data_IF_456881945650
#
_entry.id   IF_456881945650
#
_cell.length_a   1.000
_cell.length_b   1.000
_cell.length_c   1.000
_cell.angle_alpha   90.00
_cell.angle_beta   90.00
_cell.angle_gamma   90.00
#
_symmetry.space_group_name_H-M   'P 1'
#
loop_
_entity.id
_entity.type
_entity.pdbx_description
1 polymer ?
#
# COMPACT_ATOMS: atom_id res chain seq x y z
N UNK A 1 16.99 15.28 18.35
CA UNK A 1 16.20 15.19 16.71
C UNK A 1 17.58 15.28 15.56
N UNK A 2 17.27 14.35 14.51
CA UNK A 2 17.84 14.66 13.05
C UNK A 2 17.73 15.60 12.34
N UNK A 3 18.52 16.40 11.96
CA UNK A 3 17.99 17.46 11.61
C UNK A 3 17.38 17.18 9.98
N UNK A 4 18.25 16.24 8.98
CA UNK A 4 17.06 15.46 8.02
C UNK A 4 17.71 14.11 8.07
N UNK A 5 17.45 13.30 6.98
CA UNK A 5 16.96 11.80 6.75
C UNK A 5 17.77 11.66 5.38
N UNK A 6 18.39 10.66 5.07
CA UNK A 6 19.16 10.25 3.56
C UNK A 6 17.58 9.93 2.77
N UNK A 7 17.55 10.33 1.87
CA UNK A 7 16.23 8.90 0.95
C UNK A 7 17.19 8.05 0.12
N UNK A 8 16.21 6.98 0.13
CA UNK A 8 16.58 5.84 -0.06
C UNK A 8 16.88 5.83 -1.80
N UNK A 9 16.68 6.90 -2.49
CA UNK A 9 16.97 6.82 -3.73
C UNK A 9 16.65 8.64 -4.16
N UNK A 10 16.68 9.16 -4.93
CA UNK A 10 17.13 10.63 -5.80
C UNK A 10 15.96 10.85 -6.41
N UNK A 11 15.06 11.58 -5.46
CA UNK A 11 13.45 12.46 -6.54
C UNK A 11 13.88 13.48 -7.16
N UNK A 12 13.47 13.60 -8.40
CA UNK A 12 13.67 14.46 -9.03
C UNK A 12 12.15 15.01 -9.74
N UNK A 13 10.92 14.35 -9.64
CA UNK A 13 9.68 14.31 -10.12
C UNK A 13 8.96 13.69 -9.28
N UNK A 14 7.14 14.13 -9.55
CA UNK A 14 6.56 13.24 -9.18
C UNK A 14 6.02 12.18 -9.33
N UNK A 15 6.91 11.57 -10.32
CA UNK A 15 6.71 9.90 -10.60
C UNK A 15 7.80 9.20 -9.22
N UNK A 16 9.10 10.04 -9.33
CA UNK A 16 9.80 9.65 -8.01
C UNK A 16 8.80 9.98 -7.16
N UNK A 17 8.12 10.78 -6.26
CA UNK A 17 7.86 11.04 -5.32
C UNK A 17 6.71 10.20 -4.76
N UNK A 18 5.81 9.32 -6.04
CA UNK A 18 5.00 8.61 -5.82
C UNK A 18 5.87 6.94 -5.47
N UNK A 19 7.36 6.56 -6.24
CA UNK A 19 7.85 5.44 -6.19
C UNK A 19 8.20 5.66 -4.34
N UNK A 20 8.77 6.96 -4.12
CA UNK A 20 9.31 7.31 -2.52
C UNK A 20 8.16 6.59 -1.35
N UNK A 21 6.41 7.14 -2.04
CA UNK A 21 5.66 6.86 -1.02
C UNK A 21 5.08 5.60 -0.50
N UNK A 22 5.00 4.80 -1.85
CA UNK A 22 5.10 3.62 -2.00
C UNK A 22 6.51 2.44 -0.52
N UNK A 23 7.60 3.28 -1.30
CA UNK A 23 8.63 2.43 -0.82
C UNK A 23 8.74 2.84 0.56
N UNK A 24 8.14 3.96 1.17
CA UNK A 24 8.10 4.34 3.41
C UNK A 24 7.38 2.99 3.42
N UNK A 25 5.95 3.21 2.76
CA UNK A 25 4.68 2.64 3.15
C UNK A 25 4.78 1.00 3.27
N UNK A 26 6.07 0.37 2.26
CA UNK A 26 6.40 -1.05 2.23
C UNK A 26 7.22 -1.08 3.64
N UNK A 27 7.71 -0.14 4.04
CA UNK A 27 9.19 -0.42 4.92
C UNK A 27 8.57 -0.44 5.90
N UNK A 28 7.66 0.35 5.98
CA UNK A 28 6.74 1.08 7.61
C UNK A 28 5.85 -0.57 7.80
N UNK A 29 5.44 -0.69 6.72
CA UNK A 29 4.82 -2.16 6.95
C UNK A 29 5.55 -3.06 7.71
N UNK A 30 6.68 -3.76 6.86
CA UNK A 30 7.44 -4.75 7.34
C UNK A 30 7.63 -4.42 8.88
N UNK A 31 8.11 -3.16 9.41
CA UNK A 31 8.38 -2.45 10.93
C UNK A 31 7.01 -3.03 11.61
N UNK A 32 6.04 -2.53 11.33
CA UNK A 32 4.87 -3.49 11.85
C UNK A 32 4.81 -4.94 12.03
N UNK A 33 5.07 -5.24 10.99
CA UNK A 33 5.09 -6.88 10.83
C UNK A 33 6.02 -7.36 12.06
N UNK A 34 7.15 -6.84 12.07
CA UNK A 34 8.17 -7.18 13.40
C UNK A 34 7.39 -6.81 14.51
N UNK A 35 6.48 -5.78 14.54
CA UNK A 35 5.92 -5.22 16.12
C UNK A 35 4.99 -6.54 16.46
N UNK A 36 3.96 -6.84 15.42
CA UNK A 36 3.06 -7.72 15.78
C UNK A 36 3.46 -9.24 16.16
N UNK A 37 5.09 -9.54 15.51
CA UNK A 37 5.70 -10.78 16.22
C UNK A 37 6.34 -10.37 17.69
N UNK A 38 6.36 -9.16 18.00
CA UNK A 38 7.10 -8.91 19.14
C UNK A 38 6.11 -8.74 20.32
N UNK A 39 5.09 -8.44 19.89
CA UNK A 39 4.01 -8.01 21.14
C UNK A 39 2.81 -9.01 21.31
N UNK A 40 1.91 -9.20 22.55
CA UNK A 40 0.47 -10.08 22.38
C UNK A 40 -0.26 -8.91 22.43
N UNK A 41 -1.67 -9.45 22.80
CA UNK A 41 -3.07 -8.59 23.41
C UNK A 41 -3.61 -7.27 22.55
N UNK A 42 -3.53 -6.65 23.21
CA UNK A 42 -3.92 -5.24 22.18
C UNK A 42 -2.49 -4.46 21.50
N UNK A 43 -1.87 -4.35 22.14
CA UNK A 43 -0.71 -4.33 21.58
C UNK A 43 -0.23 -5.23 19.91
N UNK A 44 -0.64 -6.20 20.22
CA UNK A 44 -0.58 -6.94 19.05
C UNK A 44 -1.59 -6.58 17.65
N UNK A 45 -2.88 -6.12 18.40
CA UNK A 45 -3.91 -5.94 17.51
C UNK A 45 -3.62 -4.43 16.97
N UNK A 46 -3.25 -3.45 17.48
CA UNK A 46 -3.11 -2.23 17.14
C UNK A 46 -1.44 -2.33 16.28
N UNK A 47 -0.89 -2.75 16.19
CA UNK A 47 0.45 -3.39 15.61
C UNK A 47 -0.18 -3.83 13.76
N UNK A 48 -0.86 -4.92 13.88
CA UNK A 48 -1.59 -5.89 12.95
C UNK A 48 -2.57 -4.64 12.53
N UNK A 49 -3.36 -3.58 12.53
CA UNK A 49 -3.91 -2.36 12.27
C UNK A 49 -3.08 -1.42 11.39
N UNK A 50 -1.99 -1.11 11.65
CA UNK A 50 -1.40 -0.22 11.58
C UNK A 50 -0.01 -1.00 9.88
N UNK A 51 0.42 -1.83 10.59
CA UNK A 51 0.50 -3.12 9.27
C UNK A 51 -0.55 -2.92 7.83
N UNK A 52 -1.68 -3.17 8.44
CA UNK A 52 -2.92 -3.14 7.25
C UNK A 52 -2.81 -2.05 6.68
N UNK A 53 -3.68 -0.59 7.54
CA UNK A 53 -2.78 0.38 6.73
C UNK A 53 -1.91 1.01 6.00
N UNK A 54 -0.53 0.60 6.24
CA UNK A 54 0.35 1.04 5.72
C UNK A 54 0.52 0.13 4.57
N UNK A 55 0.23 -1.12 4.47
CA UNK A 55 0.25 -2.45 3.24
C UNK A 55 -0.74 -1.22 2.64
N UNK A 56 -2.24 -1.91 2.80
CA UNK A 56 -3.23 -1.09 1.93
C UNK A 56 -2.69 0.42 1.10
N UNK A 57 -2.15 1.67 1.69
CA UNK A 57 -1.22 2.23 0.86
C UNK A 57 -0.38 2.33 0.14
N UNK A 58 0.54 1.27 0.85
CA UNK A 58 1.26 1.24 -0.35
C UNK A 58 1.53 0.50 -1.32
N UNK A 59 -0.38 -0.30 -1.65
CA UNK A 59 -0.44 -0.50 -2.83
C UNK A 59 -1.31 0.79 -3.56
N UNK A 60 -1.90 1.46 -3.18
CA UNK A 60 -2.45 2.63 -3.46
C UNK A 60 -1.57 3.77 -4.31
N UNK A 61 -0.28 3.82 -3.51
CA UNK A 61 0.55 4.65 -4.21
C UNK A 61 1.30 3.54 -5.26
N UNK A 62 1.53 2.55 -5.16
CA UNK A 62 1.54 1.38 -6.72
C UNK A 62 0.44 1.91 -7.88
N UNK A 63 -0.60 2.47 -7.72
CA UNK A 63 -1.24 2.46 -9.07
C UNK A 63 -2.25 1.28 -9.25
N UNK A 64 -2.57 0.13 -8.26
CA UNK A 64 -3.43 -1.00 -8.03
C UNK A 64 -2.41 -2.31 -7.39
N UNK A 65 -3.47 -3.51 -7.40
CA UNK A 65 -2.06 -4.83 -7.33
C UNK A 65 -2.99 -5.65 -8.90
N UNK A 66 -1.73 -6.89 -8.63
CA UNK A 66 -2.19 -7.75 -10.01
C UNK A 66 -3.30 -7.99 -10.04
N UNK A 67 -4.41 -8.22 -10.84
CA UNK A 67 -5.60 -9.58 -11.09
C UNK A 67 -5.02 -10.94 -10.88
N UNK A 68 -6.43 -11.32 -9.99
CA UNK A 68 -5.79 -12.48 -9.92
C UNK A 68 -5.78 -13.58 -11.05
N UNK A 69 -5.00 -14.77 -11.12
CA UNK A 69 -4.51 -15.04 -12.62
C UNK A 69 -6.51 -15.71 -13.17
N UNK A 70 -6.66 -16.13 -14.36
CA UNK A 70 -7.60 -15.95 -14.67
C UNK A 70 -8.61 -14.84 -14.60
N UNK A 71 -8.91 -13.59 -14.15
CA UNK A 71 -9.54 -12.18 -14.21
C UNK A 71 -9.20 -11.48 -15.21
N UNK A 72 -7.74 -10.96 -15.92
CA UNK A 72 -7.41 -10.48 -16.72
C UNK A 72 -8.06 -10.31 -18.15
N UNK A 73 -9.13 -11.46 -18.02
CA UNK A 73 -9.83 -12.00 -19.61
C UNK A 73 -11.26 -11.23 -19.59
N UNK A 74 -11.85 -10.68 -18.25
CA UNK A 74 -12.76 -9.66 -17.74
C UNK A 74 -12.65 -8.67 -17.57
N UNK A 75 -11.45 -8.09 -17.41
CA UNK A 75 -11.11 -6.63 -17.09
C UNK A 75 -10.96 -5.76 -18.14
N UNK A 76 -10.97 -6.19 -19.45
CA UNK A 76 -10.78 -5.78 -20.54
C UNK A 76 -12.38 -5.37 -21.00
N UNK A 77 -13.57 -5.75 -20.48
CA UNK A 77 -15.39 -5.83 -20.63
C UNK A 77 -15.46 -4.35 -20.42
N UNK A 78 -15.94 -3.74 -21.21
CA UNK A 78 -16.22 -2.03 -21.16
C UNK A 78 -17.83 -2.28 -20.17
N UNK A 79 -17.76 -1.78 -18.81
CA UNK A 79 -18.46 -2.29 -18.28
C UNK A 79 -19.72 -1.27 -18.49
N UNK A 80 -20.48 -1.47 -19.46
CA UNK A 80 -21.97 -0.31 -19.74
C UNK A 80 -22.34 0.06 -18.87
N UNK A 81 -22.96 1.41 -18.41
CA UNK A 81 -23.47 1.87 -17.36
C UNK A 81 -24.90 1.01 -17.30
N UNK A 82 -25.28 -0.17 -15.92
CA UNK A 82 -26.38 -0.60 -15.96
C UNK A 82 -27.62 1.27 -15.05
N UNK A 83 -28.71 1.30 -16.48
CA UNK A 83 -29.78 2.07 -16.44
C UNK A 83 -30.84 1.60 -15.13
N UNK A 84 -31.11 1.90 -13.74
CA UNK A 84 -32.23 1.76 -12.90
C UNK A 84 -33.04 1.68 -13.00
N UNK A 85 -33.75 0.38 -13.74
CA UNK A 85 -35.06 -0.28 -14.13
C UNK A 85 -36.10 0.31 -13.32
N UNK A 86 -37.06 1.37 -13.78
CA UNK A 86 -38.09 1.55 -12.78
C UNK A 86 -39.42 0.64 -12.93
#
# INVERSE_FOLDING_TARGET
>A
AAAGYTLPFPVADGAGAVRLAAELEERTAAVYGDLVRACEGDRRAAAAEALREAAVRAVRWRGGSVAFPGLTERSDEPTAPVAPQT
#
